data_IF_932256134993
#
_entry.id   IF_932256134993
#
_cell.length_a   1.000
_cell.length_b   1.000
_cell.length_c   1.000
_cell.angle_alpha   90.00
_cell.angle_beta   90.00
_cell.angle_gamma   90.00
#
_symmetry.space_group_name_H-M   'P 1'
#
loop_
_entity.id
_entity.type
_entity.pdbx_description
1 polymer ?
#
# COMPACT_ATOMS: atom_id res chain seq x y z
N UNK A 1 1.57 -48.48 -57.40
CA UNK A 1 3.38 -48.09 -56.77
C UNK A 1 3.71 -47.29 -57.36
N UNK A 2 4.05 -45.85 -56.93
CA UNK A 2 4.64 -45.50 -55.83
C UNK A 2 3.90 -44.31 -55.32
N UNK A 3 3.89 -44.36 -53.72
CA UNK A 3 3.68 -43.21 -52.63
C UNK A 3 4.81 -42.28 -52.59
N UNK A 4 4.30 -40.75 -53.01
CA UNK A 4 5.07 -39.74 -52.80
C UNK A 4 5.06 -38.83 -51.35
N UNK A 5 5.83 -39.70 -50.47
CA UNK A 5 5.63 -38.61 -49.14
C UNK A 5 6.38 -37.27 -49.29
N UNK A 6 5.90 -35.95 -49.04
CA UNK A 6 6.58 -34.72 -48.96
C UNK A 6 5.71 -34.41 -47.57
N UNK A 7 7.09 -34.83 -46.83
CA UNK A 7 7.18 -33.92 -45.33
C UNK A 7 7.45 -32.49 -45.60
N UNK A 8 6.63 -31.64 -44.99
CA UNK A 8 7.24 -30.18 -45.01
C UNK A 8 7.21 -29.82 -43.68
N UNK A 9 8.28 -30.07 -43.03
CA UNK A 9 9.15 -29.53 -41.67
C UNK A 9 9.47 -28.08 -42.06
N UNK A 10 8.58 -27.13 -41.87
CA UNK A 10 8.34 -25.59 -41.75
C UNK A 10 9.48 -24.99 -40.82
N UNK A 11 10.52 -24.13 -41.16
CA UNK A 11 11.62 -23.17 -40.55
C UNK A 11 10.43 -22.34 -39.60
N UNK A 12 11.06 -21.87 -38.60
CA UNK A 12 11.69 -21.32 -37.12
C UNK A 12 11.91 -21.11 -36.18
N UNK A 13 12.42 -20.59 -35.44
CA UNK A 13 13.16 -19.36 -35.76
C UNK A 13 13.89 -18.69 -34.99
N UNK A 14 15.40 -17.84 -35.50
CA UNK A 14 15.85 -17.43 -33.97
C UNK A 14 15.32 -16.13 -33.37
N UNK A 15 15.14 -16.46 -32.27
CA UNK A 15 14.72 -15.03 -31.49
C UNK A 15 15.42 -15.15 -29.97
N UNK A 16 15.93 -13.64 -29.83
CA UNK A 16 17.28 -13.64 -29.03
C UNK A 16 16.98 -12.71 -27.93
N UNK A 17 17.63 -12.21 -26.86
CA UNK A 17 17.59 -10.79 -26.37
C UNK A 17 17.00 -10.80 -25.24
N UNK A 18 17.25 -10.66 -24.10
CA UNK A 18 17.04 -9.71 -22.73
C UNK A 18 16.11 -9.93 -21.82
N UNK A 19 17.15 -10.30 -21.08
CA UNK A 19 16.21 -10.26 -19.01
C UNK A 19 17.37 -9.71 -19.05
N UNK A 20 17.68 -8.39 -18.68
CA UNK A 20 18.06 -6.79 -17.96
C UNK A 20 16.63 -6.68 -16.91
N UNK A 21 16.46 -7.84 -15.89
CA UNK A 21 15.67 -7.47 -14.57
C UNK A 21 16.33 -6.33 -14.21
N UNK A 22 15.75 -4.98 -14.56
CA UNK A 22 16.46 -3.88 -13.74
C UNK A 22 15.83 -4.00 -12.29
N UNK A 23 16.28 -4.56 -11.48
CA UNK A 23 16.13 -4.81 -10.02
C UNK A 23 15.77 -3.18 -9.71
N UNK A 24 14.94 -2.42 -9.69
CA UNK A 24 14.11 -1.23 -8.71
C UNK A 24 14.05 -2.34 -7.47
N UNK A 25 15.22 -2.45 -6.66
CA UNK A 25 14.68 -3.15 -5.01
C UNK A 25 14.95 -1.50 -4.58
N UNK A 26 14.20 -0.26 -4.69
CA UNK A 26 13.65 0.52 -4.12
C UNK A 26 12.72 0.15 -2.72
N UNK A 27 13.17 0.20 -1.89
CA UNK A 27 12.37 -0.58 -0.64
C UNK A 27 11.71 0.52 -0.66
N UNK A 28 10.27 0.90 -1.02
CA UNK A 28 9.08 1.63 -0.31
C UNK A 28 9.22 1.29 1.14
N UNK A 29 10.08 2.13 2.02
CA UNK A 29 9.88 2.08 3.06
C UNK A 29 8.45 2.72 3.82
N UNK A 30 7.60 2.11 4.74
CA UNK A 30 6.26 2.96 5.38
C UNK A 30 6.80 2.64 6.97
N UNK A 31 6.36 3.51 7.47
CA UNK A 31 6.97 3.49 9.02
C UNK A 31 5.93 2.33 10.16
N UNK A 32 5.47 1.29 9.39
CA UNK A 32 4.34 0.19 9.75
C UNK A 32 3.20 -0.37 8.91
N UNK A 33 2.53 -1.04 8.95
CA UNK A 33 1.77 -1.62 8.25
C UNK A 33 0.74 -0.41 7.24
N UNK A 34 0.24 -0.14 6.24
CA UNK A 34 -0.54 0.66 5.88
C UNK A 34 -2.45 -0.28 5.90
N UNK A 35 -3.23 0.45 6.64
CA UNK A 35 -4.77 -0.01 6.69
C UNK A 35 -5.28 0.65 5.84
N UNK A 36 -6.08 0.60 5.28
CA UNK A 36 -7.20 1.39 4.54
C UNK A 36 -8.95 1.02 4.63
N UNK A 37 -9.58 1.90 4.53
CA UNK A 37 -10.87 1.62 5.11
C UNK A 37 -12.09 2.52 4.30
N UNK A 38 -12.90 1.87 3.97
CA UNK A 38 -14.24 2.43 3.23
C UNK A 38 -15.22 1.78 2.56
N UNK A 39 -15.75 1.31 1.12
CA UNK A 39 -16.49 0.59 0.66
C UNK A 39 -15.39 -1.02 0.49
N UNK A 40 -13.97 -0.67 0.34
CA UNK A 40 -13.19 -2.19 0.87
C UNK A 40 -12.17 -1.79 1.53
N UNK A 41 -11.77 -3.06 2.34
CA UNK A 41 -10.68 -3.08 3.25
C UNK A 41 -9.63 -3.43 2.77
N UNK A 42 -8.38 -2.32 3.00
CA UNK A 42 -7.15 -2.49 2.20
C UNK A 42 -5.98 -2.72 3.14
N UNK A 43 -5.31 -4.24 3.41
CA UNK A 43 -3.98 -4.17 4.30
C UNK A 43 -2.38 -4.70 3.46
N UNK A 44 -1.95 -3.40 3.87
CA UNK A 44 -0.43 -3.64 2.89
C UNK A 44 0.35 -4.08 4.38
N UNK A 45 1.13 -5.07 4.22
CA UNK A 45 1.86 -5.02 5.38
C UNK A 45 3.40 -4.08 5.22
N UNK A 46 4.21 -4.09 6.26
CA UNK A 46 5.52 -3.00 5.86
C UNK A 46 6.16 -3.28 5.07
N UNK A 47 6.75 -2.67 4.44
CA UNK A 47 7.55 -2.94 3.36
C UNK A 47 7.10 -2.99 1.98
N UNK A 48 5.92 -3.80 2.06
CA UNK A 48 5.05 -3.67 0.67
C UNK A 48 5.10 -5.47 0.09
N UNK A 49 5.32 -6.20 1.26
CA UNK A 49 5.86 -8.02 0.58
C UNK A 49 4.53 -8.32 0.68
N UNK A 50 3.20 -7.99 1.48
CA UNK A 50 1.72 -8.38 1.04
C UNK A 50 1.21 -7.43 1.14
N UNK A 51 -0.13 -7.75 0.46
CA UNK A 51 -1.23 -6.79 0.45
C UNK A 51 -2.12 -7.67 -0.14
N UNK A 52 -3.40 -7.22 0.67
CA UNK A 52 -5.10 -7.83 0.67
C UNK A 52 -5.51 -6.59 1.22
N UNK A 53 -7.04 -7.34 -0.22
CA UNK A 53 -8.26 -6.23 -0.24
C UNK A 53 -9.37 -6.96 -0.16
N UNK A 54 -10.30 -7.07 0.97
CA UNK A 54 -11.39 -7.44 1.41
C UNK A 54 -10.94 -9.16 2.03
N UNK A 55 -9.74 -9.04 2.71
CA UNK A 55 -9.19 -10.23 2.89
C UNK A 55 -8.29 -11.41 2.43
N UNK A 56 -8.64 -10.86 0.92
CA UNK A 56 -7.82 -11.56 -0.21
C UNK A 56 -6.61 -11.11 -0.72
N UNK A 57 -5.74 -12.55 -0.79
CA UNK A 57 -4.30 -11.18 -1.17
C UNK A 57 -4.55 -10.96 -2.86
N UNK A 58 -3.72 -9.81 -2.69
CA UNK A 58 -3.81 -8.98 -4.03
C UNK A 58 -2.14 -8.72 -4.43
N UNK A 59 -1.92 -8.36 -5.96
CA UNK A 59 -0.97 -8.47 -6.68
C UNK A 59 -0.40 -7.10 -6.49
N UNK A 60 0.90 -6.61 -6.02
CA UNK A 60 1.73 -5.57 -5.56
C UNK A 60 2.32 -4.91 -7.29
N UNK A 61 2.27 -3.81 -7.56
CA UNK A 61 2.86 -3.41 -9.26
C UNK A 61 3.27 -2.40 -8.69
N UNK A 62 4.45 -2.02 -8.56
CA UNK A 62 5.58 -0.84 -8.43
C UNK A 62 5.69 0.18 -9.94
N UNK A 63 4.90 1.33 -9.83
CA UNK A 63 4.95 2.24 -10.76
C UNK A 63 6.48 2.91 -10.66
N UNK A 64 6.06 3.52 -9.51
CA UNK A 64 7.23 4.29 -9.29
C UNK A 64 7.54 4.38 -7.60
N UNK A 65 8.13 4.90 -6.92
CA UNK A 65 8.46 5.25 -5.35
C UNK A 65 7.02 5.74 -4.85
N UNK A 66 6.69 6.52 -5.39
CA UNK A 66 5.40 7.64 -5.28
C UNK A 66 3.97 6.90 -5.50
N UNK A 67 3.88 6.21 -6.64
CA UNK A 67 2.47 5.52 -6.49
C UNK A 67 2.38 4.18 -7.04
N UNK A 68 1.92 3.38 -6.39
CA UNK A 68 1.97 1.87 -6.32
C UNK A 68 0.17 1.49 -6.68
N UNK A 69 0.28 0.19 -7.50
CA UNK A 69 -1.22 -0.35 -7.65
C UNK A 69 -1.35 -1.34 -6.85
N UNK A 70 -2.68 -1.62 -6.10
CA UNK A 70 -2.83 -3.26 -5.96
C UNK A 70 -3.77 -3.55 -6.76
N UNK A 71 -3.95 -5.34 -7.14
CA UNK A 71 -4.60 -5.60 -8.20
C UNK A 71 -4.85 -6.84 -7.51
N UNK A 72 -6.22 -6.85 -6.83
CA UNK A 72 -7.07 -8.27 -6.81
C UNK A 72 -8.59 -8.10 -6.51
N UNK A 73 -9.43 -8.81 -5.93
CA UNK A 73 -11.47 -8.93 -5.94
C UNK A 73 -11.61 -7.98 -7.15
N UNK A 74 -10.85 -7.82 -8.58
CA UNK A 74 -11.70 -7.60 -9.35
C UNK A 74 -12.10 -5.83 -9.23
N UNK A 75 -11.06 -5.23 -8.44
CA UNK A 75 -10.80 -3.74 -7.84
C UNK A 75 -9.13 -3.69 -8.38
N UNK A 76 -9.11 -2.45 -8.69
CA UNK A 76 -7.49 -1.73 -8.58
C UNK A 76 -6.98 -1.25 -7.73
N UNK A 77 -6.71 -0.92 -6.34
CA UNK A 77 -6.46 0.25 -5.91
C UNK A 77 -5.38 0.84 -6.13
N UNK A 78 -4.83 2.19 -6.00
CA UNK A 78 -4.14 3.36 -6.15
C UNK A 78 -3.44 3.77 -5.32
N UNK A 79 -2.12 3.73 -4.62
CA UNK A 79 -1.50 4.10 -3.51
C UNK A 79 -0.84 5.31 -4.06
N UNK A 80 -0.76 6.75 -3.34
CA UNK A 80 0.02 7.48 -3.58
C UNK A 80 0.65 8.28 -2.57
N UNK A 81 1.89 8.45 -2.24
CA UNK A 81 2.54 8.69 -1.77
C UNK A 81 2.50 10.42 -1.56
N UNK A 82 2.16 10.91 -0.11
CA UNK A 82 2.40 12.50 -0.04
C UNK A 82 3.48 13.26 -0.03
N UNK A 83 3.76 13.97 -0.57
CA UNK A 83 5.47 14.89 -0.13
C UNK A 83 5.47 15.01 1.52
N UNK A 84 4.36 15.65 2.40
CA UNK A 84 4.72 15.58 3.99
C UNK A 84 4.93 14.46 4.54
N UNK A 85 4.68 12.60 3.90
CA UNK A 85 4.66 11.69 4.34
C UNK A 85 2.90 10.93 4.28
N UNK A 86 3.05 9.93 4.72
CA UNK A 86 1.93 8.98 4.36
C UNK A 86 1.41 8.71 3.01
N UNK A 87 0.46 8.28 2.91
CA UNK A 87 -0.64 7.55 1.52
C UNK A 87 -1.82 8.00 1.39
N UNK A 88 -2.32 8.40 0.22
CA UNK A 88 -3.97 8.43 -0.28
C UNK A 88 -3.90 6.76 -1.00
N UNK A 89 -4.93 6.76 -1.34
CA UNK A 89 -5.20 5.44 -1.78
C UNK A 89 -6.78 5.53 -2.66
N UNK A 90 -7.13 5.12 -3.35
CA UNK A 90 -8.43 5.09 -4.12
C UNK A 90 -8.67 3.78 -4.76
N UNK A 91 -10.02 3.81 -5.10
CA UNK A 91 -9.98 2.11 -5.60
C UNK A 91 -10.90 2.41 -7.23
N UNK A 92 -10.57 1.47 -7.93
CA UNK A 92 -11.53 1.58 -9.27
C UNK A 92 -12.33 0.13 -9.66
N UNK A 93 -13.06 -0.74 -9.70
CA UNK A 93 -13.99 -1.69 -9.85
C UNK A 93 -14.40 -1.79 -11.49
N UNK A 94 -15.33 -2.98 -11.48
CA UNK A 94 -16.14 -3.33 -12.40
C UNK A 94 -16.83 -2.53 -13.00
N UNK A 95 -17.75 -2.19 -13.58
CA UNK A 95 -18.84 -1.68 -14.10
C UNK A 95 -18.82 0.16 -14.12
N UNK A 96 -17.26 0.73 -13.78
CA UNK A 96 -17.43 2.28 -13.83
C UNK A 96 -17.40 2.42 -12.27
N UNK A 97 -17.21 1.70 -11.02
CA UNK A 97 -17.22 2.08 -9.33
C UNK A 97 -15.84 2.52 -9.15
N UNK A 98 -15.72 3.22 -8.25
CA UNK A 98 -14.50 3.80 -7.60
C UNK A 98 -15.18 4.83 -6.46
N UNK A 99 -13.87 5.11 -5.62
CA UNK A 99 -14.31 5.55 -4.34
C UNK A 99 -12.74 5.68 -3.82
N UNK A 100 -12.97 6.97 -2.74
CA UNK A 100 -11.40 7.20 -2.00
C UNK A 100 -11.66 6.28 -0.56
N UNK A 101 -10.45 5.48 -0.11
CA UNK A 101 -10.41 4.67 0.72
C UNK A 101 -9.72 5.69 1.88
N UNK A 102 -10.41 5.31 3.15
CA UNK A 102 -9.32 6.40 4.23
C UNK A 102 -8.49 5.34 5.02
N UNK A 103 -6.98 6.28 5.29
CA UNK A 103 -6.34 5.33 5.68
C UNK A 103 -6.66 5.65 7.51
N UNK A 104 -6.90 3.96 7.89
CA UNK A 104 -7.11 3.33 9.60
C UNK A 104 -5.96 4.55 10.00
N UNK A 105 -6.54 5.08 10.99
CA UNK A 105 -5.47 5.79 11.72
C UNK A 105 -4.34 5.06 12.34
N UNK A 106 -3.26 4.91 12.14
CA UNK A 106 -1.80 4.72 13.02
C UNK A 106 -2.23 5.26 14.26
N UNK A 107 -2.37 4.61 15.81
CA UNK A 107 -2.07 5.60 17.21
C UNK A 107 -0.88 5.83 16.84
N UNK A 108 -0.64 7.15 16.45
CA UNK A 108 0.47 7.58 16.79
C UNK A 108 1.13 7.78 17.87
N UNK A 109 2.46 6.76 17.22
CA UNK A 109 3.42 6.62 18.31
C UNK A 109 3.23 7.63 19.36
N UNK A 110 2.83 7.38 20.59
CA UNK A 110 2.98 7.98 21.71
C UNK A 110 4.39 9.16 21.95
N UNK A 111 3.60 10.44 22.30
CA UNK A 111 4.27 11.23 22.93
C UNK A 111 4.85 12.47 22.18
N UNK A 112 4.45 13.61 21.53
CA UNK A 112 4.94 15.04 21.87
C UNK A 112 3.64 15.50 22.76
N UNK A 113 2.71 14.93 23.60
CA UNK A 113 2.16 15.26 24.69
C UNK A 113 2.88 15.04 25.91
N UNK A 114 4.08 16.02 25.93
CA UNK A 114 4.93 16.36 26.91
C UNK A 114 5.49 17.61 26.65
N UNK A 115 4.80 18.68 27.22
CA UNK A 115 4.56 19.76 28.43
C UNK A 115 3.16 20.23 28.89
N UNK A 116 2.39 19.40 28.94
CA UNK A 116 0.91 20.14 29.77
C UNK A 116 1.94 20.05 30.91
N UNK A 117 1.73 21.08 31.88
CA UNK A 117 1.83 21.04 33.61
C UNK A 117 0.69 20.35 33.92
N UNK A 118 1.28 19.93 34.55
CA UNK A 118 0.32 18.59 35.37
C UNK A 118 -0.39 19.74 36.85
N UNK A 119 -1.28 20.34 36.29
CA UNK A 119 -2.08 21.40 37.01
C UNK A 119 -3.72 21.13 36.14
N UNK A 120 -4.03 20.06 35.39
CA UNK A 120 -5.52 20.15 35.14
C UNK A 120 -5.85 18.97 35.06
N UNK A 121 -6.21 18.54 36.45
CA UNK A 121 -6.94 16.79 36.60
C UNK A 121 -7.15 16.75 38.35
N UNK A 122 -8.21 17.96 38.83
CA UNK A 122 -9.26 17.69 39.91
C UNK A 122 -10.24 18.91 39.82
N UNK A 123 -11.44 18.33 39.39
CA UNK A 123 -12.56 19.42 39.86
C UNK A 123 -13.18 18.54 41.04
N UNK A 124 -12.72 18.41 42.15
CA UNK A 124 -12.77 18.23 43.97
C UNK A 124 -12.10 18.65 44.30
N UNK A 125 -12.36 19.47 45.48
CA UNK A 125 -11.52 19.93 46.52
C UNK A 125 -10.42 20.54 46.95
N UNK A 126 -10.45 21.83 47.64
CA UNK A 126 -9.65 22.79 48.28
C UNK A 126 -8.16 22.40 48.37
N UNK A 127 -7.79 23.98 48.84
CA UNK A 127 -6.71 24.41 49.69
C UNK A 127 -5.22 24.26 49.02
N UNK A 128 -4.87 25.06 48.45
CA UNK A 128 -3.40 25.55 48.64
C UNK A 128 -2.75 26.19 47.27
N UNK A 129 -1.91 27.21 46.74
CA UNK A 129 -1.10 27.49 45.84
C UNK A 129 0.09 26.90 45.46
N UNK A 130 0.10 26.37 44.47
CA UNK A 130 1.57 25.73 44.32
C UNK A 130 2.56 26.96 43.86
N UNK A 131 3.67 26.55 44.59
CA UNK A 131 4.66 27.62 44.59
C UNK A 131 6.02 27.24 43.60
N UNK A 132 6.68 28.11 42.37
CA UNK A 132 7.29 27.33 41.41
C UNK A 132 8.66 27.99 42.15
N UNK A 133 9.61 26.38 42.27
CA UNK A 133 11.10 26.93 42.26
C UNK A 133 11.77 26.51 41.02
#
# INVERSE_FOLDING_TARGET
MNLMKKTVLGAMMAGALFSSASAFAARIATDGPLNFQGYHEVHIDEDFKAAYIDGKSARITFINKNFIELHGNSIVVSLSKKPAGGWDATWTGTHREHGVLTPGMKPTSKSDAGQLPACAADHSQADGPCRER
#
